data_IF_770531743221
#
_entry.id   IF_770531743221
#
_cell.length_a   1.000
_cell.length_b   1.000
_cell.length_c   1.000
_cell.angle_alpha   90.00
_cell.angle_beta   90.00
_cell.angle_gamma   90.00
#
_symmetry.space_group_name_H-M   'P 1'
#
loop_
_entity.id
_entity.type
_entity.pdbx_description
1 polymer ?
#
# COMPACT_ATOMS: atom_id res chain seq x y z
N UNK A 1 6.10 9.08 19.82
CA UNK A 1 4.75 8.77 18.72
C UNK A 1 5.83 7.94 17.33
N UNK A 2 5.86 6.84 17.30
CA UNK A 2 6.56 5.96 16.45
C UNK A 2 5.47 6.49 14.83
N UNK A 3 6.21 6.43 13.72
CA UNK A 3 5.50 6.34 12.86
C UNK A 3 5.60 5.64 12.30
N UNK A 4 4.47 4.74 11.93
CA UNK A 4 4.20 3.41 11.47
C UNK A 4 5.18 3.28 10.33
N UNK A 5 5.54 1.74 10.08
CA UNK A 5 6.68 1.30 9.02
C UNK A 5 5.89 2.20 7.71
N UNK A 6 6.91 2.85 6.91
CA UNK A 6 6.02 3.13 5.37
C UNK A 6 5.81 1.58 4.94
N UNK A 7 4.58 1.59 4.12
CA UNK A 7 4.60 -0.18 3.22
C UNK A 7 5.57 0.41 2.24
N UNK A 8 6.84 -0.85 1.75
CA UNK A 8 7.65 -0.56 0.53
C UNK A 8 6.75 -1.76 -0.21
N UNK A 9 6.23 -1.40 -0.96
CA UNK A 9 5.86 -1.90 -2.27
C UNK A 9 6.86 -3.18 -2.97
N UNK A 10 7.53 -2.08 -3.19
CA UNK A 10 9.14 -3.12 -4.21
C UNK A 10 9.78 -3.98 -3.19
N UNK A 11 9.90 -3.49 -2.06
CA UNK A 11 10.52 -4.67 -1.49
C UNK A 11 9.51 -5.94 -1.25
N UNK A 12 9.00 -6.09 -1.10
CA UNK A 12 7.59 -6.69 -0.56
C UNK A 12 7.26 -7.40 -2.10
N UNK A 13 7.55 -7.01 -3.14
CA UNK A 13 7.22 -7.41 -4.45
C UNK A 13 8.14 -8.14 -4.89
N UNK A 14 9.31 -7.94 -4.78
CA UNK A 14 10.61 -8.85 -4.81
C UNK A 14 10.72 -9.78 -3.73
N UNK A 15 10.19 -9.63 -2.71
CA UNK A 15 10.21 -10.94 -1.35
C UNK A 15 8.68 -11.91 -2.16
N UNK A 16 8.24 -11.98 -2.38
CA UNK A 16 7.03 -12.71 -3.21
C UNK A 16 7.57 -13.04 -4.39
N UNK A 17 8.30 -12.35 -5.28
CA UNK A 17 8.85 -12.98 -6.15
C UNK A 17 9.77 -14.03 -6.00
N UNK A 18 10.93 -13.51 -5.32
CA UNK A 18 11.80 -14.53 -4.86
C UNK A 18 11.22 -16.08 -4.04
N UNK A 19 10.78 -15.65 -2.86
CA UNK A 19 9.74 -16.72 -2.52
C UNK A 19 9.20 -17.63 -3.57
N UNK A 20 8.23 -17.61 -4.38
CA UNK A 20 7.50 -18.17 -5.54
C UNK A 20 8.63 -19.19 -6.49
N UNK A 21 9.80 -18.68 -6.91
CA UNK A 21 10.62 -18.91 -7.55
C UNK A 21 11.73 -19.53 -6.96
N UNK A 22 11.90 -19.67 -6.19
CA UNK A 22 13.15 -20.32 -5.46
C UNK A 22 12.59 -21.28 -4.65
N UNK A 23 11.32 -21.39 -3.64
CA UNK A 23 10.88 -22.13 -2.70
C UNK A 23 9.60 -22.84 -3.49
N UNK A 24 8.71 -22.46 -4.16
CA UNK A 24 7.91 -23.19 -5.17
C UNK A 24 8.01 -23.68 -6.17
N UNK A 25 9.72 -22.75 -7.13
CA UNK A 25 9.59 -23.60 -8.44
C UNK A 25 8.81 -23.23 -9.29
N UNK A 26 7.67 -22.02 -9.41
CA UNK A 26 6.77 -21.12 -9.80
C UNK A 26 7.32 -20.28 -10.86
N UNK A 27 7.08 -20.37 -12.66
CA UNK A 27 7.76 -19.92 -13.16
C UNK A 27 7.62 -18.20 -12.90
N UNK A 28 9.03 -17.73 -13.57
CA UNK A 28 8.93 -16.04 -13.51
C UNK A 28 7.76 -15.15 -13.46
N UNK A 29 6.90 -15.33 -14.98
CA UNK A 29 6.12 -15.11 -15.31
C UNK A 29 4.24 -15.08 -13.76
N UNK A 30 4.45 -16.39 -13.58
CA UNK A 30 3.32 -16.54 -12.62
C UNK A 30 3.74 -16.22 -11.53
N UNK A 31 4.79 -16.03 -10.64
CA UNK A 31 5.57 -15.25 -9.54
C UNK A 31 5.19 -13.82 -9.81
N UNK A 32 5.16 -13.06 -10.88
CA UNK A 32 5.09 -11.95 -11.11
C UNK A 32 3.35 -11.33 -10.71
N UNK A 33 2.89 -12.39 -11.68
CA UNK A 33 1.06 -12.35 -11.47
C UNK A 33 0.80 -12.26 -9.92
N UNK A 34 1.36 -13.21 -9.23
CA UNK A 34 1.06 -13.80 -7.75
C UNK A 34 1.62 -11.95 -7.00
N UNK A 35 2.64 -11.25 -7.54
CA UNK A 35 3.15 -10.47 -6.78
C UNK A 35 2.46 -9.27 -6.96
N UNK A 36 2.23 -9.10 -8.16
CA UNK A 36 1.12 -8.10 -8.22
C UNK A 36 0.05 -7.60 -7.34
N UNK A 37 -0.75 -9.04 -7.86
CA UNK A 37 -2.03 -9.56 -6.99
C UNK A 37 -2.02 -8.99 -5.65
N UNK A 38 -1.00 -8.89 -4.94
CA UNK A 38 -1.17 -9.41 -3.65
C UNK A 38 -0.71 -7.31 -3.20
N UNK A 39 0.27 -6.93 -4.24
CA UNK A 39 0.80 -5.55 -4.01
C UNK A 39 -0.57 -4.46 -4.08
N UNK A 40 -1.14 -5.10 -5.02
CA UNK A 40 -2.73 -4.31 -5.38
C UNK A 40 -3.54 -4.31 -4.06
N UNK A 41 -3.54 -5.51 -3.78
CA UNK A 41 -4.75 -6.03 -2.44
C UNK A 41 -3.95 -5.00 -1.43
N UNK A 42 -2.36 -4.92 -0.91
CA UNK A 42 -2.13 -4.33 0.12
C UNK A 42 -2.15 -2.61 0.00
N UNK A 43 -1.78 -2.41 -1.26
CA UNK A 43 -2.15 -0.50 -1.77
C UNK A 43 -3.57 -0.43 -1.68
N UNK A 44 -4.59 -1.23 -1.81
CA UNK A 44 -5.58 -0.82 -1.13
C UNK A 44 -6.28 -0.67 0.19
N UNK A 45 -5.09 -1.13 0.68
CA UNK A 45 -5.48 -1.53 2.05
C UNK A 45 -4.48 -0.09 2.74
N UNK A 46 -3.93 0.48 2.43
CA UNK A 46 -2.88 1.87 2.27
C UNK A 46 -3.51 2.82 2.10
N UNK A 47 -4.77 2.69 1.20
CA UNK A 47 -5.47 3.58 0.05
C UNK A 47 -6.69 4.40 1.05
N UNK A 48 -6.42 5.71 1.27
CA UNK A 48 -7.61 6.31 2.08
C UNK A 48 -9.01 5.57 1.19
N UNK A 49 -10.03 5.44 2.49
CA UNK A 49 -11.20 5.05 2.00
C UNK A 49 -12.08 6.28 1.57
N UNK A 50 -12.01 7.49 1.58
CA UNK A 50 -12.60 8.67 1.32
C UNK A 50 -12.14 8.62 -0.72
N UNK A 51 -13.81 8.75 -0.70
CA UNK A 51 -13.54 8.15 -2.68
C UNK A 51 -13.39 10.21 -3.01
N UNK A 52 -12.70 11.14 -1.96
CA UNK A 52 -12.21 12.04 -2.45
C UNK A 52 -11.21 12.15 -2.97
N UNK A 53 -10.46 11.63 -2.55
CA UNK A 53 -8.57 11.70 -2.63
C UNK A 53 -8.06 10.68 -2.83
N UNK A 54 -8.35 9.28 -2.63
CA UNK A 54 -7.74 8.05 -2.94
C UNK A 54 -6.30 8.05 -2.89
N UNK A 55 -5.86 9.25 -1.60
CA UNK A 55 -3.83 9.09 -1.09
C UNK A 55 -3.48 7.98 -0.46
N UNK A 56 -2.25 7.89 -0.30
CA UNK A 56 -1.69 6.47 0.61
C UNK A 56 -2.31 7.01 2.02
N UNK A 57 -2.23 6.79 2.90
CA UNK A 57 -2.62 6.69 4.60
C UNK A 57 -1.68 6.95 4.79
N UNK A 58 -0.20 7.18 4.71
CA UNK A 58 1.09 7.54 4.84
C UNK A 58 1.11 8.96 4.95
N UNK A 59 0.36 9.41 3.83
CA UNK A 59 0.04 10.71 3.19
C UNK A 59 -0.65 11.57 4.21
N UNK A 60 -1.68 10.85 4.96
CA UNK A 60 -2.28 10.74 6.19
C UNK A 60 -1.57 11.05 7.13
N UNK A 61 -1.55 12.56 8.24
CA UNK A 61 -0.89 12.04 9.49
C UNK A 61 -2.28 11.47 9.97
N UNK A 62 -1.88 10.24 10.35
CA UNK A 62 -2.88 9.11 10.86
C UNK A 62 -3.47 9.37 12.16
N UNK A 63 -2.86 10.43 12.86
CA UNK A 63 -2.87 10.79 14.49
C UNK A 63 -3.93 11.95 14.69
N UNK A 64 -4.01 12.93 13.31
CA UNK A 64 -4.75 14.18 13.21
C UNK A 64 -5.65 14.01 12.08
N UNK A 65 -5.74 12.69 11.43
CA UNK A 65 -6.92 12.74 10.30
C UNK A 65 -6.77 14.13 9.25
N UNK A 66 -5.76 14.30 9.00
CA UNK A 66 -5.55 15.32 7.99
C UNK A 66 -4.44 14.98 6.88
N UNK A 67 -4.87 14.71 5.48
CA UNK A 67 -4.00 14.66 4.34
C UNK A 67 -2.84 15.66 4.05
N UNK A 68 -1.43 15.67 4.01
CA UNK A 68 -0.71 16.39 3.92
C UNK A 68 -0.72 17.43 2.57
N UNK A 69 -1.46 17.00 1.41
CA UNK A 69 -1.84 17.09 0.20
C UNK A 69 -2.76 18.58 0.02
N UNK A 70 -2.09 19.89 -0.33
CA UNK A 70 -2.76 20.91 0.30
C UNK A 70 -3.66 21.27 -0.55
N UNK A 71 -3.74 20.53 -1.74
CA UNK A 71 -5.48 20.74 -2.36
C UNK A 71 -6.17 19.18 -1.96
N UNK A 72 -6.53 18.93 -0.88
CA UNK A 72 -7.40 17.65 -0.74
C UNK A 72 -8.35 18.18 0.37
N UNK A 73 -9.49 17.73 -0.55
CA UNK A 73 -10.71 18.24 0.15
C UNK A 73 -11.22 17.42 1.17
N UNK A 74 -10.35 16.34 1.73
CA UNK A 74 -10.77 15.35 2.65
C UNK A 74 -10.61 15.97 4.04
N UNK A 75 -11.35 16.30 4.38
CA UNK A 75 -11.90 17.17 5.43
C UNK A 75 -12.60 16.34 6.20
N UNK A 76 -11.52 16.05 7.49
CA UNK A 76 -12.27 15.14 8.37
C UNK A 76 -12.93 14.07 8.56
N UNK A 77 -12.79 12.56 8.31
CA UNK A 77 -13.73 11.58 8.35
C UNK A 77 -14.44 11.90 9.63
N UNK A 78 -15.90 12.05 9.12
CA UNK A 78 -16.89 11.88 10.52
C UNK A 78 -17.00 10.68 11.08
N UNK A 79 -16.90 10.22 12.26
CA UNK A 79 -17.13 9.27 13.09
C UNK A 79 -17.73 7.94 12.55
#
# INVERSE_FOLDING_TARGET
MSLEKTFNAERLYNHIVHYYIDKKGVSKADANKIAQSVITRELERYVCKDSRCGHLSYDHIKNQNTCTIIDCQCGKFVK
#
